data_IF_320782530853
#
_entry.id   IF_320782530853
#
_cell.length_a   1.000
_cell.length_b   1.000
_cell.length_c   1.000
_cell.angle_alpha   90.00
_cell.angle_beta   90.00
_cell.angle_gamma   90.00
#
_symmetry.space_group_name_H-M   'P 1'
#
loop_
_entity.id
_entity.type
_entity.pdbx_description
1 polymer ?
#
# COMPACT_ATOMS: atom_id res chain seq x y z
N UNK A 1 -34.16 -12.38 37.98
CA UNK A 1 -34.29 -12.21 37.15
C UNK A 1 -33.54 -10.84 36.73
N UNK A 2 -33.00 -10.55 37.93
CA UNK A 2 -31.93 -9.09 37.48
C UNK A 2 -30.60 -9.34 37.15
N UNK A 3 -30.07 -10.57 37.20
CA UNK A 3 -28.58 -11.32 36.86
C UNK A 3 -28.56 -11.51 35.17
N UNK A 4 -29.80 -12.57 35.43
CA UNK A 4 -29.97 -12.44 33.99
C UNK A 4 -29.68 -10.79 32.57
N UNK A 5 -30.24 -10.27 32.93
CA UNK A 5 -29.94 -9.26 32.55
C UNK A 5 -29.09 -8.40 32.35
N UNK A 6 -27.97 -8.55 32.95
CA UNK A 6 -26.66 -8.35 33.16
C UNK A 6 -25.68 -9.09 32.65
N UNK A 7 -25.58 -10.08 32.48
CA UNK A 7 -25.23 -11.06 31.36
C UNK A 7 -25.12 -10.82 29.78
N UNK A 8 -27.00 -10.56 29.29
CA UNK A 8 -26.96 -10.14 27.95
C UNK A 8 -26.49 -9.20 28.04
N UNK A 9 -26.21 -7.90 28.66
CA UNK A 9 -25.84 -6.47 28.01
C UNK A 9 -24.37 -6.85 28.08
N UNK A 10 -23.67 -7.71 28.59
CA UNK A 10 -21.83 -7.89 28.25
C UNK A 10 -21.94 -8.58 27.14
N UNK A 11 -22.74 -9.05 26.40
CA UNK A 11 -23.01 -9.91 25.21
C UNK A 11 -22.72 -9.07 23.65
N UNK A 12 -23.36 -7.93 24.09
CA UNK A 12 -23.78 -6.44 23.09
C UNK A 12 -22.32 -5.77 23.05
N UNK A 13 -21.25 -5.51 23.11
CA UNK A 13 -20.70 -4.77 23.38
C UNK A 13 -19.06 -5.31 22.58
N UNK A 14 -19.18 -6.50 22.18
CA UNK A 14 -18.08 -7.03 21.18
C UNK A 14 -18.71 -7.46 19.83
N UNK A 15 -18.73 -6.36 19.30
CA UNK A 15 -19.00 -5.72 17.43
C UNK A 15 -17.93 -5.65 17.65
N UNK A 16 -16.73 -6.10 17.50
CA UNK A 16 -15.21 -5.46 17.26
C UNK A 16 -15.58 -5.47 15.28
N UNK A 17 -15.25 -3.80 14.87
CA UNK A 17 -15.54 -3.19 13.87
C UNK A 17 -14.38 -4.20 13.30
N UNK A 18 -14.81 -4.94 12.51
CA UNK A 18 -14.28 -5.72 11.46
C UNK A 18 -13.63 -5.02 10.39
N UNK A 19 -12.29 -4.41 10.20
CA UNK A 19 -11.96 -3.63 8.83
C UNK A 19 -12.06 -4.78 7.55
N UNK A 20 -12.98 -4.69 6.92
CA UNK A 20 -13.36 -5.43 5.42
C UNK A 20 -11.72 -4.44 4.83
N UNK A 21 -11.31 -5.33 3.87
CA UNK A 21 -10.59 -4.84 3.26
C UNK A 21 -10.41 -5.16 1.77
N UNK A 22 -9.80 -4.49 0.60
CA UNK A 22 -9.88 -4.08 -0.60
C UNK A 22 -9.21 -5.25 -1.56
N UNK A 23 -9.83 -4.74 -2.84
CA UNK A 23 -9.32 -5.56 -3.94
C UNK A 23 -10.04 -4.58 -5.09
N UNK A 24 -8.87 -5.25 -6.40
CA UNK A 24 -9.34 -4.36 -7.68
C UNK A 24 -10.57 -4.84 -8.88
N UNK A 25 -10.64 -6.56 -7.97
CA UNK A 25 -11.64 -6.90 -9.18
C UNK A 25 -12.98 -7.12 -8.10
N UNK A 26 -13.63 -8.16 -8.53
CA UNK A 26 -14.51 -8.43 -7.71
C UNK A 26 -14.30 -9.87 -7.69
N UNK A 27 -15.13 -11.15 -6.37
CA UNK A 27 -15.03 -12.62 -6.57
C UNK A 27 -16.55 -13.05 -7.19
N UNK A 28 -16.58 -13.70 -7.96
CA UNK A 28 -18.16 -14.51 -8.04
C UNK A 28 -17.72 -15.97 -7.88
N UNK A 29 -18.65 -16.42 -7.26
CA UNK A 29 -19.19 -17.63 -6.40
C UNK A 29 -19.79 -18.44 -7.40
N UNK A 30 -19.90 -20.06 -7.43
CA UNK A 30 -20.91 -21.53 -7.60
C UNK A 30 -21.49 -21.70 -6.16
N UNK A 31 -21.37 -21.36 -5.27
CA UNK A 31 -21.66 -21.88 -3.93
C UNK A 31 -22.43 -20.21 -3.22
N UNK A 32 -23.14 -20.35 -2.07
CA UNK A 32 -23.50 -19.40 -1.12
C UNK A 32 -22.07 -18.75 -0.34
N UNK A 33 -21.31 -18.79 -0.72
CA UNK A 33 -19.68 -18.20 0.35
C UNK A 33 -20.04 -17.37 0.10
N UNK A 34 -19.90 -16.65 0.75
CA UNK A 34 -19.28 -15.11 1.07
C UNK A 34 -17.41 -15.19 0.58
N UNK A 35 -16.68 -15.30 -0.27
CA UNK A 35 -15.67 -14.65 -0.26
C UNK A 35 -15.41 -13.37 0.11
N UNK A 36 -14.46 -13.08 1.35
CA UNK A 36 -14.41 -11.53 1.05
C UNK A 36 -12.35 -11.23 1.29
N UNK A 37 -12.13 -10.60 0.62
CA UNK A 37 -10.56 -10.03 0.67
C UNK A 37 -10.28 -9.48 1.79
N UNK A 38 -8.87 -9.45 2.11
CA UNK A 38 -8.32 -9.05 3.50
C UNK A 38 -7.69 -8.03 3.39
N UNK A 39 -6.61 -7.80 2.66
CA UNK A 39 -5.89 -6.57 1.80
C UNK A 39 -5.77 -7.09 0.51
N UNK A 40 -5.36 -5.87 -0.97
CA UNK A 40 -4.85 -5.80 -1.79
C UNK A 40 -3.41 -5.02 -1.72
N UNK A 41 -3.03 -6.09 -2.57
CA UNK A 41 -1.22 -6.21 -3.17
C UNK A 41 -1.40 -5.49 -4.43
N UNK A 42 -1.00 -4.17 -4.84
CA UNK A 42 -0.99 -4.31 -6.37
C UNK A 42 0.34 -3.35 -6.79
N UNK A 43 0.91 -4.07 -7.97
CA UNK A 43 2.38 -3.59 -8.52
C UNK A 43 1.91 -3.38 -9.50
N UNK A 44 2.59 -1.83 -9.81
CA UNK A 44 2.11 -1.54 -11.13
C UNK A 44 3.72 -0.76 -11.46
N UNK A 45 4.24 -1.58 -12.72
CA UNK A 45 5.50 -1.44 -13.51
C UNK A 45 4.45 -0.53 -14.38
N UNK A 46 5.10 0.93 -14.81
CA UNK A 46 4.94 1.78 -15.92
C UNK A 46 6.08 2.52 -16.35
N UNK A 47 6.32 2.31 -18.02
CA UNK A 47 7.04 3.15 -18.55
C UNK A 47 6.31 3.59 -19.95
N UNK A 48 6.30 4.60 -20.08
CA UNK A 48 5.13 5.26 -21.08
C UNK A 48 3.97 4.52 -21.32
N UNK A 49 3.24 4.19 -22.21
CA UNK A 49 2.11 2.86 -22.41
C UNK A 49 2.10 1.67 -21.87
N UNK A 50 3.30 1.24 -21.75
CA UNK A 50 3.36 0.04 -21.17
C UNK A 50 3.30 -0.24 -20.02
N UNK A 51 2.36 -1.62 -18.83
CA UNK A 51 2.02 -1.46 -18.01
C UNK A 51 2.47 -2.83 -17.73
N UNK A 52 3.02 -2.87 -16.28
CA UNK A 52 2.81 -4.96 -16.29
C UNK A 52 2.16 -4.58 -14.74
N UNK A 53 0.76 -5.05 -14.25
CA UNK A 53 -0.04 -5.38 -13.13
C UNK A 53 0.33 -6.10 -12.52
N UNK A 54 0.87 -6.04 -11.52
CA UNK A 54 0.60 -7.90 -10.33
C UNK A 54 -0.19 -7.65 -9.62
N UNK A 55 -1.23 -8.69 -9.47
CA UNK A 55 -2.40 -8.41 -8.06
C UNK A 55 -2.01 -9.38 -7.04
N UNK A 56 -1.66 -9.06 -5.64
CA UNK A 56 -1.65 -10.19 -4.94
C UNK A 56 -3.38 -10.11 -4.33
N UNK A 57 -4.09 -11.48 -4.16
CA UNK A 57 -5.30 -11.16 -3.52
C UNK A 57 -5.17 -12.10 -2.61
N UNK A 58 -5.46 -11.66 -0.84
CA UNK A 58 -5.57 -12.14 -0.21
C UNK A 58 -7.51 -12.64 -0.12
N UNK A 59 -7.89 -14.05 0.23
CA UNK A 59 -9.15 -14.71 0.14
C UNK A 59 -9.59 -14.88 1.49
N UNK A 60 -10.71 -14.68 2.43
CA UNK A 60 -11.06 -15.40 3.41
C UNK A 60 -12.69 -15.90 2.39
N UNK A 61 -12.81 -16.88 2.73
CA UNK A 61 -13.81 -18.07 2.55
C UNK A 61 -13.87 -19.50 2.23
N UNK A 62 -14.66 -20.12 2.23
CA UNK A 62 -14.63 -21.48 1.43
C UNK A 62 -14.33 -21.83 -0.21
N UNK A 63 -13.15 -21.73 -0.10
CA UNK A 63 -12.96 -21.27 -2.49
C UNK A 63 -13.61 -22.87 -3.20
N UNK A 64 -14.80 -22.89 -2.79
CA UNK A 64 -15.75 -24.01 -4.14
C UNK A 64 -16.12 -22.79 -5.34
N UNK A 65 -15.23 -23.55 -6.21
CA UNK A 65 -15.46 -22.76 -7.38
C UNK A 65 -15.71 -21.09 -7.55
N UNK A 66 -14.60 -20.42 -7.53
CA UNK A 66 -15.12 -18.75 -7.49
C UNK A 66 -14.00 -18.45 -8.68
N UNK A 67 -14.40 -17.23 -9.38
CA UNK A 67 -13.49 -16.97 -10.61
C UNK A 67 -13.78 -15.10 -10.01
N UNK A 68 -12.13 -14.21 -9.80
CA UNK A 68 -11.51 -13.07 -10.34
C UNK A 68 -12.10 -12.23 -11.78
N UNK A 69 -12.96 -11.34 -11.88
CA UNK A 69 -13.22 -11.00 -12.46
C UNK A 69 -12.55 -9.22 -12.33
N UNK A 70 -11.84 -8.66 -13.16
CA UNK A 70 -10.26 -7.67 -13.86
C UNK A 70 -11.34 -6.90 -14.81
N UNK A 71 -11.57 -5.50 -14.96
CA UNK A 71 -11.67 -5.06 -16.38
C UNK A 71 -9.89 -4.64 -16.17
N UNK A 72 -10.04 -4.54 -17.71
CA UNK A 72 -8.31 -4.32 -18.17
C UNK A 72 -8.98 -3.80 -19.62
N UNK A 73 -7.36 -2.63 -19.81
CA UNK A 73 -8.11 -1.86 -20.83
C UNK A 73 -7.73 -2.39 -22.58
N UNK A 74 -7.49 -3.22 -22.74
CA UNK A 74 -7.21 -4.00 -23.68
C UNK A 74 -6.88 -5.72 -23.93
N UNK A 75 -7.45 -5.63 -24.94
CA UNK A 75 -7.07 -7.51 -25.19
C UNK A 75 -6.04 -8.30 -24.76
N UNK A 76 -5.79 -9.20 -23.81
CA UNK A 76 -4.51 -9.84 -23.46
C UNK A 76 -4.34 -11.31 -23.59
N UNK A 77 -3.45 -11.36 -24.46
CA UNK A 77 -2.77 -12.73 -24.97
C UNK A 77 -2.12 -13.46 -23.62
N UNK A 78 -2.21 -14.95 -24.07
CA UNK A 78 -1.88 -15.67 -22.96
C UNK A 78 -0.23 -15.56 -23.03
N UNK A 79 0.63 -15.25 -23.98
CA UNK A 79 2.29 -14.81 -22.92
C UNK A 79 2.14 -13.07 -22.30
N UNK A 80 1.44 -12.43 -22.14
CA UNK A 80 1.37 -11.98 -21.69
C UNK A 80 0.71 -11.81 -20.20
N UNK A 81 0.25 -13.23 -19.95
CA UNK A 81 -0.37 -13.59 -18.34
C UNK A 81 1.17 -14.20 -17.23
N UNK A 82 1.60 -14.15 -16.51
CA UNK A 82 2.33 -14.51 -15.52
C UNK A 82 1.54 -14.70 -14.42
N UNK A 83 2.26 -16.39 -13.55
CA UNK A 83 1.79 -16.04 -12.41
C UNK A 83 3.05 -15.92 -11.42
N UNK A 84 2.76 -14.81 -10.99
CA UNK A 84 3.78 -14.11 -10.02
C UNK A 84 4.73 -14.97 -8.68
N UNK A 85 5.58 -14.69 -7.77
CA UNK A 85 5.88 -15.64 -6.82
C UNK A 85 5.60 -14.38 -5.49
N UNK A 86 4.76 -14.85 -4.99
CA UNK A 86 4.26 -13.74 -3.30
C UNK A 86 5.75 -12.96 -2.75
N UNK A 87 6.75 -14.02 -2.51
CA UNK A 87 7.66 -13.50 -2.03
C UNK A 87 8.41 -12.12 -2.26
N UNK A 88 8.32 -12.09 -3.86
CA UNK A 88 8.55 -10.64 -4.40
C UNK A 88 7.86 -9.64 -4.00
N UNK A 89 6.48 -9.60 -3.61
CA UNK A 89 5.55 -8.75 -3.08
C UNK A 89 6.12 -8.69 -1.65
N UNK A 90 6.21 -9.53 -0.79
CA UNK A 90 6.44 -9.37 0.58
C UNK A 90 8.12 -8.51 0.73
N UNK A 91 8.76 -9.10 -0.14
CA UNK A 91 10.07 -8.24 -0.33
C UNK A 91 10.10 -6.89 -0.53
N UNK A 92 9.24 -6.49 -1.71
CA UNK A 92 8.73 -4.96 -2.05
C UNK A 92 8.25 -4.31 -1.02
N UNK A 93 7.22 -5.16 -0.10
CA UNK A 93 6.33 -4.28 1.33
C UNK A 93 7.42 -4.25 2.02
N UNK A 94 8.82 -4.96 2.78
CA UNK A 94 9.84 -4.99 3.67
C UNK A 94 10.21 -3.96 3.23
N UNK A 95 11.06 -3.58 1.93
CA UNK A 95 11.47 -2.90 1.54
C UNK A 95 10.91 -1.22 1.53
N UNK A 96 9.72 -1.12 0.90
CA UNK A 96 9.12 -0.01 1.08
C UNK A 96 7.92 0.38 2.26
N UNK A 97 8.11 -0.58 3.20
CA UNK A 97 7.06 0.03 4.46
C UNK A 97 7.42 0.85 5.25
N UNK A 98 6.93 1.97 6.03
CA UNK A 98 7.08 2.68 7.04
C UNK A 98 7.45 2.41 8.60
N UNK A 99 8.71 2.64 9.09
CA UNK A 99 9.72 2.11 9.79
C UNK A 99 10.00 2.91 11.15
N UNK A 100 10.68 2.47 12.18
CA UNK A 100 11.25 2.60 13.45
C UNK A 100 12.46 3.41 12.69
N UNK A 101 13.28 4.36 13.43
CA UNK A 101 14.88 4.70 13.16
C UNK A 101 14.84 4.80 14.46
N UNK A 102 16.06 4.25 14.89
CA UNK A 102 16.43 4.28 16.28
C UNK A 102 17.99 5.29 16.68
N UNK A 103 18.04 6.09 16.99
CA UNK A 103 19.15 7.07 17.49
C UNK A 103 19.61 6.79 19.18
N UNK A 104 20.62 6.87 19.68
CA UNK A 104 21.03 7.21 20.96
C UNK A 104 21.60 8.30 21.10
N UNK A 105 21.16 9.10 22.53
CA UNK A 105 22.10 10.15 22.27
C UNK A 105 23.37 10.18 23.05
N UNK A 106 24.47 10.69 22.51
CA UNK A 106 25.54 10.54 22.93
C UNK A 106 26.28 11.18 24.35
N UNK A 107 27.34 10.73 24.93
CA UNK A 107 27.35 11.19 26.10
C UNK A 107 28.27 12.96 25.71
N UNK A 108 27.20 13.73 26.75
CA UNK A 108 27.29 15.34 26.52
C UNK A 108 28.58 15.49 27.10
N UNK A 109 29.08 15.38 27.90
CA UNK A 109 30.41 15.81 28.20
C UNK A 109 31.61 15.58 27.42
N UNK A 110 31.41 14.02 26.00
CA UNK A 110 32.36 13.99 25.42
C UNK A 110 32.10 14.90 24.31
N UNK A 111 33.41 15.57 23.54
CA UNK A 111 33.42 16.51 22.41
C UNK A 111 33.55 15.97 21.19
N UNK A 112 32.46 15.98 20.04
CA UNK A 112 32.62 15.51 18.92
C UNK A 112 33.62 15.99 18.22
N UNK A 113 34.11 15.14 17.38
CA UNK A 113 35.04 15.45 16.12
C UNK A 113 33.87 15.61 15.07
N UNK A 114 33.83 16.52 14.51
CA UNK A 114 32.96 16.65 13.49
C UNK A 114 33.81 16.43 11.94
N UNK A 115 33.27 14.78 11.69
CA UNK A 115 34.03 14.77 10.16
C UNK A 115 33.14 14.88 9.29
N UNK A 116 33.72 15.70 7.93
CA UNK A 116 33.14 16.48 6.89
C UNK A 116 32.86 15.20 6.20
N UNK A 117 31.84 15.41 5.63
CA UNK A 117 31.20 14.40 4.16
C UNK A 117 31.23 14.79 3.09
N UNK A 118 31.77 14.54 2.22
CA UNK A 118 32.04 14.86 0.62
C UNK A 118 31.03 14.12 -0.16
N UNK A 119 30.74 15.08 -1.27
CA UNK A 119 29.47 15.12 -2.21
C UNK A 119 30.26 13.87 -3.51
N UNK A 120 29.48 12.78 -4.27
CA UNK A 120 29.54 12.53 -5.38
C UNK A 120 28.45 12.44 -6.38
N UNK A 121 28.91 12.85 -7.72
CA UNK A 121 27.91 12.99 -8.81
C UNK A 121 27.31 12.33 -9.70
N UNK A 122 26.45 12.49 -10.47
CA UNK A 122 25.33 11.59 -11.01
C UNK A 122 25.64 11.58 -12.52
N UNK A 123 25.27 10.79 -13.07
CA UNK A 123 25.16 10.59 -15.18
C UNK A 123 23.94 10.07 -15.35
N UNK A 124 23.16 10.17 -16.46
CA UNK A 124 22.65 10.62 -17.14
C UNK A 124 22.35 8.97 -18.27
N UNK A 125 21.06 9.00 -18.73
CA UNK A 125 20.31 8.21 -19.53
C UNK A 125 20.36 8.16 -21.27
N UNK A 126 19.54 7.50 -21.73
CA UNK A 126 19.04 8.07 -23.26
C UNK A 126 17.90 6.95 -23.33
N UNK A 127 16.92 7.00 -24.66
CA UNK A 127 16.01 7.13 -24.99
C UNK A 127 15.43 5.82 -26.04
N UNK A 128 14.77 5.47 -25.67
CA UNK A 128 13.37 5.03 -27.04
C UNK A 128 12.89 4.03 -28.26
N UNK A 129 12.23 3.21 -28.56
CA UNK A 129 11.29 2.94 -29.14
C UNK A 129 10.19 2.13 -29.27
N UNK A 130 8.97 2.32 -30.00
CA UNK A 130 7.90 1.87 -30.21
C UNK A 130 6.87 1.50 -31.40
N UNK A 131 5.61 0.60 -31.32
CA UNK A 131 4.43 0.33 -31.89
C UNK A 131 3.94 -1.07 -32.53
N UNK A 132 2.92 -1.58 -32.88
CA UNK A 132 1.64 -0.96 -33.00
C UNK A 132 1.07 -1.96 -33.84
N UNK A 133 -0.71 -2.44 -33.45
CA UNK A 133 -1.73 -2.29 -34.09
C UNK A 133 -2.51 -3.61 -34.68
N UNK A 134 -3.86 -3.63 -33.48
CA UNK A 134 -5.01 -3.43 -33.88
C UNK A 134 -6.03 -5.24 -34.53
N UNK A 135 -6.98 -5.63 -34.25
CA UNK A 135 -8.56 -5.37 -34.14
C UNK A 135 -9.20 -5.92 -33.85
N UNK A 136 -10.83 -5.75 -33.41
CA UNK A 136 -12.45 -6.12 -33.82
C UNK A 136 -12.72 -7.11 -33.61
N UNK A 137 -13.90 -7.83 -33.30
CA UNK A 137 -15.15 -7.47 -32.48
C UNK A 137 -16.55 -8.05 -32.29
N UNK A 138 -17.31 -7.79 -31.67
CA UNK A 138 -18.81 -8.16 -31.60
C UNK A 138 -19.47 -9.43 -30.58
N UNK A 139 -20.43 -8.65 -29.31
CA UNK A 139 -20.84 -9.42 -28.53
C UNK A 139 -20.02 -9.62 -27.57
N UNK A 140 -20.66 -10.37 -26.54
CA UNK A 140 -19.79 -11.16 -25.59
C UNK A 140 -19.29 -12.49 -26.49
N UNK A 141 -17.92 -11.94 -26.44
CA UNK A 141 -17.23 -12.99 -27.34
C UNK A 141 -15.76 -13.59 -25.97
N UNK A 142 -16.22 -15.01 -25.91
CA UNK A 142 -15.05 -15.73 -25.33
C UNK A 142 -13.88 -15.07 -26.29
N UNK A 143 -12.70 -14.39 -26.44
CA UNK A 143 -12.16 -13.80 -27.23
C UNK A 143 -10.70 -15.09 -27.27
N UNK A 144 -10.63 -15.46 -25.68
CA UNK A 144 -9.41 -16.75 -25.48
C UNK A 144 -9.89 -17.74 -24.07
N UNK A 145 -8.96 -18.50 -24.44
CA UNK A 145 -8.94 -19.26 -23.20
C UNK A 145 -7.61 -19.97 -22.58
N UNK A 146 -7.42 -19.88 -21.56
CA UNK A 146 -6.08 -20.28 -21.25
C UNK A 146 -6.26 -20.98 -19.51
N UNK A 147 -5.25 -21.92 -20.00
CA UNK A 147 -5.00 -22.31 -18.44
C UNK A 147 -3.36 -22.05 -17.82
N UNK A 148 -2.95 -21.25 -16.88
CA UNK A 148 -1.97 -20.47 -16.52
C UNK A 148 -1.58 -20.74 -14.40
N UNK A 149 -0.56 -21.72 -14.19
CA UNK A 149 -0.77 -22.31 -13.05
C UNK A 149 -1.68 -23.01 -12.73
N UNK A 150 -2.98 -22.20 -11.38
CA UNK A 150 -3.64 -22.76 -10.33
C UNK A 150 -4.98 -22.25 -11.45
N UNK A 151 -4.87 -21.18 -12.62
CA UNK A 151 -5.58 -20.29 -12.99
C UNK A 151 -6.37 -20.71 -14.79
N UNK A 152 -7.48 -21.28 -14.41
CA UNK A 152 -8.17 -21.09 -15.71
C UNK A 152 -8.77 -19.87 -16.08
N UNK A 153 -8.12 -18.90 -17.23
CA UNK A 153 -8.25 -18.06 -17.48
C UNK A 153 -9.52 -17.29 -18.91
N UNK A 154 -10.61 -16.60 -19.08
CA UNK A 154 -11.04 -16.56 -19.99
C UNK A 154 -11.08 -14.90 -20.32
N UNK A 155 -10.96 -14.33 -21.27
CA UNK A 155 -11.01 -13.14 -21.76
C UNK A 155 -11.93 -13.32 -22.92
N UNK A 156 -13.07 -12.02 -21.87
CA UNK A 156 -14.21 -11.67 -22.44
C UNK A 156 -14.00 -10.22 -23.11
N UNK A 157 -15.15 -10.13 -24.19
CA UNK A 157 -15.25 -8.90 -24.66
C UNK A 157 -16.89 -8.44 -24.64
N UNK A 158 -17.14 -7.17 -23.78
CA UNK A 158 -18.80 -7.14 -24.06
C UNK A 158 -19.31 -6.09 -24.66
N UNK A 159 -20.56 -5.80 -25.61
CA UNK A 159 -20.66 -4.97 -26.22
C UNK A 159 -21.64 -4.12 -24.58
N UNK A 160 -22.84 -4.92 -23.91
CA UNK A 160 -23.72 -4.48 -23.20
C UNK A 160 -23.42 -5.42 -22.05
N UNK A 161 -23.86 -4.38 -21.03
CA UNK A 161 -23.52 -5.51 -19.39
C UNK A 161 -24.24 -6.65 -18.82
N UNK A 162 -25.59 -6.81 -19.82
CA UNK A 162 -26.24 -7.85 -19.30
C UNK A 162 -25.48 -8.89 -20.06
N UNK A 163 -25.04 -9.03 -21.18
CA UNK A 163 -24.57 -9.81 -21.94
C UNK A 163 -22.99 -10.71 -20.98
N UNK A 164 -22.22 -9.88 -20.15
CA UNK A 164 -21.15 -10.48 -19.58
C UNK A 164 -22.03 -10.76 -18.50
N UNK A 165 -23.16 -10.35 -17.81
CA UNK A 165 -23.83 -10.62 -16.64
C UNK A 165 -24.58 -12.19 -16.92
N UNK A 166 -25.24 -11.92 -18.23
CA UNK A 166 -25.83 -13.35 -18.40
C UNK A 166 -24.85 -14.81 -18.87
N UNK A 167 -23.70 -14.47 -19.59
CA UNK A 167 -23.00 -15.61 -19.25
C UNK A 167 -21.98 -15.89 -18.37
N UNK A 168 -21.88 -14.98 -16.73
CA UNK A 168 -21.53 -15.20 -16.08
C UNK A 168 -22.06 -16.29 -14.78
N UNK A 169 -24.09 -16.09 -15.33
CA UNK A 169 -24.61 -16.45 -14.47
C UNK A 169 -25.11 -17.87 -15.41
N UNK A 170 -24.65 -18.04 -16.73
CA UNK A 170 -24.97 -19.17 -17.28
C UNK A 170 -23.46 -20.01 -17.00
N UNK A 171 -22.26 -19.64 -16.94
CA UNK A 171 -21.58 -20.22 -16.74
C UNK A 171 -21.36 -20.62 -14.85
N UNK A 172 -23.02 -20.14 -14.19
CA UNK A 172 -23.15 -20.70 -12.49
C UNK A 172 -22.44 -20.07 -11.69
N UNK A 173 -22.20 -18.90 -12.14
CA UNK A 173 -21.31 -17.43 -11.25
C UNK A 173 -22.77 -16.74 -10.78
N UNK A 174 -22.71 -16.66 -9.29
CA UNK A 174 -23.28 -15.39 -8.22
C UNK A 174 -22.35 -14.00 -8.86
N UNK A 175 -24.02 -13.50 -9.33
CA UNK A 175 -23.24 -11.64 -9.46
C UNK A 175 -23.66 -10.94 -8.33
N UNK A 176 -22.81 -10.11 -7.59
CA UNK A 176 -23.07 -9.79 -6.41
C UNK A 176 -24.39 -8.18 -6.58
N UNK A 177 -25.02 -8.17 -5.86
CA UNK A 177 -26.29 -6.87 -6.30
C UNK A 177 -25.77 -5.50 -6.60
N UNK A 178 -25.79 -4.65 -7.56
CA UNK A 178 -25.10 -3.56 -8.11
C UNK A 178 -23.62 -3.88 -8.86
N UNK A 179 -23.20 -4.93 -9.19
CA UNK A 179 -22.38 -5.13 -10.40
C UNK A 179 -22.46 -4.84 -11.84
N UNK A 180 -23.95 -4.66 -12.04
CA UNK A 180 -24.01 -4.45 -13.62
C UNK A 180 -23.95 -2.85 -13.73
N UNK A 181 -24.52 -1.79 -13.19
CA UNK A 181 -24.02 -0.37 -13.04
C UNK A 181 -22.32 -0.62 -13.36
N UNK A 182 -21.38 -1.07 -12.47
CA UNK A 182 -20.05 -1.03 -12.27
C UNK A 182 -19.45 -1.55 -13.72
N UNK A 183 -19.85 -2.81 -13.78
CA UNK A 183 -19.54 -3.68 -15.39
C UNK A 183 -20.03 -2.79 -16.59
N UNK A 184 -20.90 -2.25 -16.69
CA UNK A 184 -21.74 -0.70 -17.86
C UNK A 184 -20.93 0.28 -17.93
N UNK A 185 -20.39 0.84 -16.47
CA UNK A 185 -19.10 1.44 -17.08
C UNK A 185 -17.89 1.04 -17.67
N UNK A 186 -17.23 0.51 -17.15
CA UNK A 186 -16.19 -0.34 -17.97
C UNK A 186 -16.41 -0.66 -19.17
N UNK A 187 -17.74 -1.35 -19.31
CA UNK A 187 -17.82 -1.52 -21.28
C UNK A 187 -18.21 -0.13 -21.93
N UNK A 188 -18.59 0.40 -21.27
CA UNK A 188 -18.53 2.22 -21.91
C UNK A 188 -17.13 2.20 -22.55
N UNK A 189 -16.14 2.25 -21.34
CA UNK A 189 -15.04 2.84 -21.73
C UNK A 189 -14.15 1.88 -22.63
N UNK A 190 -14.86 1.10 -23.04
CA UNK A 190 -14.35 -0.18 -24.31
C UNK A 190 -13.35 -1.58 -23.57
N UNK A 191 -13.42 -1.29 -22.06
CA UNK A 191 -12.36 -2.20 -21.12
C UNK A 191 -13.02 -3.70 -21.41
N UNK A 192 -12.25 -4.64 -21.28
CA UNK A 192 -12.26 -6.08 -21.29
C UNK A 192 -11.87 -6.95 -20.33
N UNK A 193 -12.44 -7.80 -20.32
CA UNK A 193 -12.84 -8.47 -18.90
C UNK A 193 -12.04 -9.75 -18.79
N UNK A 194 -11.13 -9.99 -17.99
CA UNK A 194 -10.02 -10.89 -17.79
C UNK A 194 -10.70 -11.69 -16.42
N UNK A 195 -10.88 -13.20 -16.46
CA UNK A 195 -12.30 -13.82 -15.91
C UNK A 195 -11.00 -15.48 -15.89
N UNK A 196 -10.48 -14.76 -14.34
CA UNK A 196 -9.47 -15.91 -13.81
C UNK A 196 -10.19 -16.76 -13.13
N UNK A 197 -10.58 -17.97 -12.89
CA UNK A 197 -11.19 -19.39 -12.54
C UNK A 197 -10.03 -19.74 -11.51
N UNK A 198 -9.78 -20.11 -10.74
CA UNK A 198 -9.16 -21.04 -9.66
C UNK A 198 -9.46 -21.99 -10.02
N UNK A 199 -8.74 -22.86 -10.22
CA UNK A 199 -8.66 -24.75 -10.13
C UNK A 199 -8.06 -24.91 -9.03
N UNK A 200 -8.65 -25.28 -7.91
CA UNK A 200 -8.58 -26.10 -6.65
C UNK A 200 -7.85 -27.48 -6.57
N UNK A 201 -8.20 -28.30 -7.85
CA UNK A 201 -6.92 -29.13 -7.67
C UNK A 201 -5.80 -28.93 -7.97
N UNK A 202 -5.90 -28.05 -9.02
CA UNK A 202 -3.98 -27.56 -9.35
C UNK A 202 -3.47 -27.02 -7.96
N UNK A 203 -4.23 -26.03 -7.30
CA UNK A 203 -4.17 -25.38 -6.27
C UNK A 203 -3.41 -26.44 -5.37
N UNK A 204 -4.29 -27.23 -5.21
CA UNK A 204 -3.87 -28.26 -3.43
C UNK A 204 -2.67 -29.14 -4.18
N UNK A 205 -2.18 -29.51 -5.18
CA UNK A 205 -0.85 -30.20 -5.86
C UNK A 205 0.28 -29.54 -5.62
N UNK A 206 -0.50 -27.54 -5.81
CA UNK A 206 0.84 -27.02 -5.48
C UNK A 206 1.16 -26.84 -3.86
N UNK A 207 0.28 -27.00 -3.42
CA UNK A 207 0.70 -27.18 -1.71
C UNK A 207 0.45 -26.12 -1.15
N UNK A 208 0.08 -24.39 -1.90
CA UNK A 208 0.15 -23.05 -1.21
C UNK A 208 -1.45 -23.21 -0.58
N UNK A 209 -1.16 -22.26 0.54
CA UNK A 209 -2.64 -22.19 1.66
C UNK A 209 -2.92 -20.64 1.03
N UNK A 210 -2.64 -20.18 -0.49
CA UNK A 210 -3.05 -18.63 -0.56
C UNK A 210 -2.91 -18.56 -2.21
N UNK A 211 -3.36 -17.79 -2.64
CA UNK A 211 -3.49 -17.93 -4.19
C UNK A 211 -2.49 -16.99 -4.56
N UNK A 212 -1.52 -17.40 -5.74
CA UNK A 212 -0.41 -16.54 -6.03
C UNK A 212 -1.11 -15.63 -7.04
N UNK A 213 0.01 -14.65 -7.15
CA UNK A 213 -0.19 -13.16 -7.87
C UNK A 213 -0.32 -13.56 -8.96
N UNK A 214 -0.90 -12.99 -9.94
CA UNK A 214 -1.52 -13.17 -11.08
C UNK A 214 -0.90 -11.53 -11.73
N UNK A 215 -0.08 -11.90 -12.76
CA UNK A 215 0.74 -10.63 -13.62
C UNK A 215 0.07 -10.38 -14.73
N UNK A 216 -0.20 -9.47 -15.67
CA UNK A 216 -0.63 -9.21 -16.65
C UNK A 216 0.29 -8.31 -17.48
N UNK A 217 0.94 -7.77 -18.20
CA UNK A 217 1.22 -6.95 -19.12
C UNK A 217 0.35 -6.35 -20.61
N UNK A 218 0.52 -5.05 -20.42
CA UNK A 218 -0.38 -4.62 -21.32
C UNK A 218 0.04 -3.38 -21.95
N UNK A 219 -0.09 -2.47 -22.86
CA UNK A 219 -0.28 -0.98 -23.04
C UNK A 219 -1.51 -0.46 -23.37
N UNK A 220 -1.65 0.93 -22.87
CA UNK A 220 -2.31 1.62 -22.28
C UNK A 220 -2.42 3.17 -22.52
N UNK A 221 -2.74 3.81 -23.00
CA UNK A 221 -2.40 5.67 -22.92
C UNK A 221 -3.04 5.89 -21.11
N UNK A 222 -4.19 5.02 -20.82
CA UNK A 222 -4.57 5.24 -19.54
C UNK A 222 -4.07 4.19 -18.54
N UNK A 223 -3.10 5.25 -17.79
CA UNK A 223 -2.69 4.70 -16.49
C UNK A 223 -3.66 4.67 -14.99
N UNK A 224 -4.23 4.01 -15.16
CA UNK A 224 -5.20 3.45 -14.01
C UNK A 224 -5.28 2.38 -13.36
N UNK A 225 -5.83 2.38 -12.25
CA UNK A 225 -6.00 0.82 -11.71
C UNK A 225 -7.83 0.75 -11.12
N UNK A 226 -8.47 -0.06 -11.89
CA UNK A 226 -9.78 -0.28 -11.39
C UNK A 226 -10.34 -1.09 -10.13
N UNK A 227 -10.75 0.10 -9.14
CA UNK A 227 -11.15 0.02 -7.94
C UNK A 227 -12.56 -0.73 -7.68
N UNK A 228 -13.85 0.06 -8.14
CA UNK A 228 -15.18 -0.31 -7.94
C UNK A 228 -15.64 -1.39 -7.94
N UNK A 229 -14.95 -2.34 -9.12
CA UNK A 229 -15.43 -3.68 -8.90
C UNK A 229 -15.50 -4.15 -7.05
N UNK A 230 -13.91 -4.17 -6.72
CA UNK A 230 -13.69 -4.54 -5.34
C UNK A 230 -14.72 -4.12 -4.37
N UNK A 231 -15.01 -2.86 -4.37
CA UNK A 231 -16.46 -2.55 -3.61
C UNK A 231 -17.85 -3.15 -3.87
N UNK A 232 -18.46 -3.70 -4.69
CA UNK A 232 -19.28 -4.41 -4.72
C UNK A 232 -19.85 -5.58 -3.80
N UNK A 233 -18.55 -6.19 -3.64
CA UNK A 233 -18.20 -7.80 -2.00
C UNK A 233 -18.41 -7.04 -1.11
N UNK A 234 -18.10 -5.72 -0.93
CA UNK A 234 -16.89 -5.27 0.32
C UNK A 234 -18.37 -5.01 1.35
N UNK A 235 -17.71 -5.85 2.61
CA UNK A 235 -18.39 -5.28 4.16
C UNK A 235 -17.81 -4.09 4.93
N UNK A 236 -17.94 -2.73 3.68
CA UNK A 236 -17.60 -2.05 4.68
C UNK A 236 -16.11 -1.29 4.12
N UNK A 237 -15.75 -0.45 4.55
CA UNK A 237 -14.19 0.35 3.78
C UNK A 237 -13.22 -0.78 3.78
N UNK A 238 -12.35 -0.75 2.56
CA UNK A 238 -11.62 -1.50 2.42
C UNK A 238 -9.97 -1.02 2.50
N UNK A 239 -8.87 -1.72 2.55
CA UNK A 239 -7.58 -0.97 2.21
C UNK A 239 -6.89 -1.68 0.86
N UNK A 240 -5.93 -0.62 0.48
CA UNK A 240 -5.40 -1.07 -0.97
C UNK A 240 -3.71 -0.51 -0.77
N UNK A 241 -3.06 -1.40 -0.67
CA UNK A 241 -1.38 -0.61 -0.93
C UNK A 241 -1.14 -1.19 -2.75
N UNK A 242 -0.54 0.02 -3.37
CA UNK A 242 -0.27 0.49 -4.72
C UNK A 242 1.41 0.24 -4.48
N UNK A 243 2.07 -0.70 -5.15
CA UNK A 243 3.54 -0.06 -5.22
C UNK A 243 3.73 0.15 -6.76
N UNK A 244 4.15 1.57 -7.10
CA UNK A 244 4.05 2.28 -8.51
C UNK A 244 6.00 1.68 -8.28
N UNK A 245 6.59 0.69 -9.99
CA UNK A 245 8.01 0.80 -10.30
C UNK A 245 8.10 1.84 -11.58
N UNK A 246 8.63 2.58 -11.30
CA UNK A 246 8.54 4.08 -12.66
C UNK A 246 10.08 4.08 -12.99
N UNK A 247 10.22 4.57 -14.29
CA UNK A 247 12.41 5.32 -14.39
C UNK A 247 12.18 6.62 -14.21
N UNK A 248 11.10 7.47 -14.49
CA UNK A 248 11.24 8.75 -14.33
C UNK A 248 10.89 9.50 -12.79
N UNK A 249 9.83 9.02 -12.24
CA UNK A 249 9.93 9.31 -10.60
C UNK A 249 8.86 8.83 -10.13
N UNK A 250 8.13 9.96 -8.96
CA UNK A 250 7.06 9.42 -8.03
C UNK A 250 5.67 9.31 -9.14
N UNK A 251 5.11 8.36 -8.70
CA UNK A 251 3.51 8.43 -9.10
C UNK A 251 2.34 8.85 -7.95
N UNK A 252 1.64 9.60 -8.73
CA UNK A 252 0.74 10.42 -7.75
C UNK A 252 -1.01 10.02 -8.64
N UNK A 253 -1.68 10.13 -7.71
CA UNK A 253 -3.19 9.97 -8.34
C UNK A 253 -3.57 11.56 -8.59
N UNK A 254 -4.40 11.31 -10.04
CA UNK A 254 -4.90 12.71 -10.94
C UNK A 254 -6.38 12.98 -10.12
N UNK A 255 -7.26 11.97 -9.62
CA UNK A 255 -8.50 12.33 -9.34
C UNK A 255 -8.64 12.25 -7.54
N UNK A 256 -7.63 12.10 -7.57
CA UNK A 256 -7.55 11.83 -5.83
C UNK A 256 -6.60 12.60 -4.97
N UNK A 257 -6.96 12.88 -4.26
CA UNK A 257 -5.65 13.74 -3.56
C UNK A 257 -4.62 13.19 -3.05
N UNK A 258 -3.40 13.06 -3.26
CA UNK A 258 -1.67 12.18 -3.04
C UNK A 258 -1.54 12.85 -1.33
N UNK A 259 -1.52 12.42 -0.41
CA UNK A 259 -1.20 12.87 0.83
C UNK A 259 0.50 12.49 1.35
N UNK A 260 1.25 12.95 2.01
CA UNK A 260 2.57 12.35 2.55
C UNK A 260 2.07 12.35 3.87
N UNK A 261 2.38 10.90 4.42
CA UNK A 261 2.00 10.34 5.80
C UNK A 261 3.21 11.36 6.74
N UNK A 262 2.74 11.73 8.19
CA UNK A 262 3.46 12.35 8.90
C UNK A 262 4.67 11.37 9.08
N UNK A 263 5.76 12.13 8.91
CA UNK A 263 7.50 11.50 8.84
C UNK A 263 7.97 12.18 9.72
N UNK A 264 9.23 11.81 10.18
CA UNK A 264 10.39 12.53 10.70
C UNK A 264 10.16 12.86 12.21
N UNK A 265 8.80 12.08 12.61
CA UNK A 265 8.63 12.42 14.08
C UNK A 265 8.88 11.80 14.94
N UNK A 266 9.38 12.42 15.99
CA UNK A 266 9.90 11.59 17.54
C UNK A 266 8.97 11.00 18.12
N UNK A 267 9.40 9.95 18.64
CA UNK A 267 7.45 9.12 19.06
C UNK A 267 8.32 8.07 20.61
N UNK A 268 7.64 8.15 21.55
CA UNK A 268 8.22 6.87 23.05
C UNK A 268 9.31 5.52 22.47
N UNK A 269 10.15 5.57 23.17
CA UNK A 269 10.74 4.48 22.90
C UNK A 269 9.71 3.05 22.99
N UNK A 270 8.81 3.29 23.40
CA UNK A 270 8.08 2.11 24.31
C UNK A 270 7.23 1.49 22.79
N UNK A 271 7.24 2.48 22.12
CA UNK A 271 6.60 2.13 20.03
C UNK A 271 7.08 1.05 19.52
N UNK A 272 8.43 0.78 20.05
CA UNK A 272 9.56 -0.27 19.17
C UNK A 272 8.35 -1.47 19.25
N UNK A 273 7.94 -2.08 20.40
CA UNK A 273 7.10 -3.26 20.85
C UNK A 273 5.54 -3.01 20.69
N UNK A 274 5.38 -1.88 20.01
CA UNK A 274 3.72 -1.48 19.89
C UNK A 274 3.81 -1.05 18.74
N UNK A 275 4.64 -1.19 17.70
CA UNK A 275 4.30 -0.29 16.08
C UNK A 275 3.72 -0.73 15.45
N UNK A 276 3.16 -2.05 15.11
CA UNK A 276 1.59 -2.35 14.58
C UNK A 276 0.43 -1.07 14.85
N UNK A 277 0.31 -1.90 16.42
CA UNK A 277 -1.27 -1.01 16.99
C UNK A 277 -0.87 0.76 16.70
N UNK A 278 0.48 1.12 17.02
CA UNK A 278 1.19 2.52 16.48
C UNK A 278 0.46 2.70 15.26
N UNK A 279 1.01 2.06 13.94
CA UNK A 279 0.91 2.70 12.66
C UNK A 279 -0.41 2.30 12.32
N UNK A 280 -1.17 1.25 12.61
CA UNK A 280 -2.69 1.42 12.35
C UNK A 280 -3.72 2.48 12.97
N UNK A 281 -3.49 2.98 14.15
CA UNK A 281 -3.89 4.18 14.97
C UNK A 281 -3.52 5.27 14.34
N UNK A 282 -2.55 5.35 13.87
CA UNK A 282 -1.85 6.87 13.07
C UNK A 282 -2.84 6.94 11.77
N UNK A 283 -2.43 5.47 11.07
CA UNK A 283 -3.32 5.46 9.70
C UNK A 283 -4.21 5.82 9.74
N UNK A 284 -5.40 5.48 10.59
CA UNK A 284 -7.02 5.14 10.99
C UNK A 284 -7.28 7.00 11.04
N UNK A 285 -6.06 7.80 12.10
CA UNK A 285 -6.12 9.17 12.18
C UNK A 285 -5.86 9.94 10.79
N UNK A 286 -5.27 9.64 10.04
CA UNK A 286 -4.66 10.13 9.08
C UNK A 286 -6.22 10.36 7.99
N UNK A 287 -6.58 8.78 7.94
CA UNK A 287 -7.71 8.47 6.74
C UNK A 287 -8.90 9.21 7.25
N UNK A 288 -9.30 9.53 8.62
CA UNK A 288 -10.23 10.43 9.43
C UNK A 288 -9.98 12.32 9.20
N UNK A 289 -8.69 12.75 9.15
CA UNK A 289 -8.48 14.00 8.98
C UNK A 289 -8.81 14.48 7.68
N UNK A 290 -8.36 13.61 6.52
CA UNK A 290 -8.75 13.62 5.09
C UNK A 290 -9.97 13.27 4.61
N UNK A 291 -11.27 12.94 5.90
CA UNK A 291 -12.66 12.57 5.65
C UNK A 291 -12.62 11.06 4.52
N UNK A 292 -11.54 10.39 4.64
CA UNK A 292 -11.30 9.31 3.91
C UNK A 292 -11.35 9.36 2.13
N UNK A 293 -11.03 10.65 2.02
CA UNK A 293 -10.64 10.87 0.11
C UNK A 293 -9.44 10.99 -0.20
N UNK A 294 -8.50 10.59 0.13
CA UNK A 294 -7.31 10.74 0.08
C UNK A 294 -6.25 9.50 -0.21
N UNK A 295 -5.24 10.02 -0.60
CA UNK A 295 -4.43 8.74 -1.19
C UNK A 295 -3.24 8.99 -0.53
N UNK A 296 -2.42 7.98 0.34
CA UNK A 296 -1.25 8.26 1.25
C UNK A 296 -0.06 7.65 0.96
N UNK A 297 0.61 9.14 0.57
CA UNK A 297 2.35 8.40 0.43
C UNK A 297 3.17 7.69 1.27
N UNK A 298 3.60 7.20 1.56
CA UNK A 298 4.31 5.80 2.28
C UNK A 298 5.71 5.69 2.18
N UNK A 299 6.06 5.83 0.91
CA UNK A 299 7.31 5.16 0.13
C UNK A 299 7.90 6.31 -1.28
N UNK A 300 8.47 7.28 -1.30
CA UNK A 300 8.54 7.79 -2.44
C UNK A 300 10.49 7.59 -2.80
N UNK A 301 11.23 6.24 -3.57
CA UNK A 301 12.51 6.59 -3.79
C UNK A 301 13.09 5.84 -4.92
N UNK A 302 14.05 6.57 -5.12
CA UNK A 302 15.15 6.37 -6.41
C UNK A 302 16.04 5.30 -5.86
N UNK A 303 16.22 4.04 -6.42
CA UNK A 303 16.50 3.04 -6.04
C UNK A 303 18.55 2.89 -6.75
N UNK A 304 18.53 3.99 -7.29
CA UNK A 304 19.82 4.19 -7.53
C UNK A 304 20.88 4.98 -6.26
N UNK A 305 19.86 4.99 -5.33
CA UNK A 305 20.51 5.59 -3.95
C UNK A 305 20.23 4.78 -2.59
N UNK A 306 21.56 4.36 -2.10
CA UNK A 306 21.44 3.51 -0.93
C UNK A 306 20.14 4.09 0.12
N UNK A 307 18.99 3.17 0.80
CA UNK A 307 18.28 3.66 1.87
C UNK A 307 18.88 2.85 2.64
N UNK A 308 19.56 3.55 3.69
CA UNK A 308 20.47 3.12 5.08
C UNK A 308 19.17 2.46 6.19
N UNK A 309 18.06 2.97 6.02
CA UNK A 309 17.49 2.51 6.92
C UNK A 309 16.43 1.60 5.99
N UNK A 310 16.44 0.92 5.09
CA UNK A 310 15.52 0.47 4.28
C UNK A 310 15.73 -1.24 4.97
N UNK A 311 14.68 -2.65 4.23
CA UNK A 311 15.63 -3.81 4.64
C UNK A 311 16.56 -4.16 2.88
N UNK A 312 17.37 -5.11 2.65
CA UNK A 312 18.27 -5.12 1.34
C UNK A 312 17.19 -4.32 0.02
N UNK A 313 17.69 -3.96 -0.74
CA UNK A 313 17.19 -3.64 -1.78
C UNK A 313 16.50 -4.79 -3.15
N UNK A 314 15.80 -4.79 -3.48
CA UNK A 314 15.53 -5.96 -4.84
C UNK A 314 16.65 -5.75 -5.54
N UNK A 315 16.90 -7.28 -5.91
CA UNK A 315 17.39 -7.54 -6.74
C UNK A 315 17.42 -7.64 -8.27
N UNK A 316 18.29 -7.23 -9.42
CA UNK A 316 17.63 -6.70 -11.02
C UNK A 316 17.06 -7.67 -11.32
N UNK A 317 17.20 -9.19 -10.74
CA UNK A 317 16.19 -10.68 -11.39
C UNK A 317 15.04 -10.52 -10.43
N UNK A 318 15.00 -9.55 -9.16
CA UNK A 318 13.62 -9.70 -8.66
C UNK A 318 12.77 -8.87 -9.40
N UNK A 319 13.42 -7.76 -9.37
CA UNK A 319 12.59 -6.62 -10.43
C UNK A 319 12.37 -6.73 -11.47
N UNK A 320 13.11 -7.55 -12.27
CA UNK A 320 12.74 -8.54 -13.66
C UNK A 320 11.23 -9.15 -13.42
N UNK A 321 11.30 -10.21 -12.64
CA UNK A 321 10.41 -11.17 -12.47
C UNK A 321 8.78 -10.25 -11.42
N UNK A 322 9.34 -8.89 -11.19
CA UNK A 322 7.99 -7.96 -10.67
C UNK A 322 7.40 -7.54 -12.49
N UNK A 323 8.26 -7.53 -12.93
CA UNK A 323 7.64 -6.83 -14.74
C UNK A 323 8.62 -5.81 -14.98
N UNK A 324 9.65 -5.42 -14.20
CA UNK A 324 11.03 -4.05 -14.60
C UNK A 324 11.08 -4.69 -16.25
N UNK A 325 11.05 -4.25 -17.26
CA UNK A 325 11.52 -4.82 -18.06
C UNK A 325 12.75 -3.64 -18.84
N UNK A 326 12.64 -2.47 -18.29
CA UNK A 326 13.93 -2.70 -18.70
C UNK A 326 15.15 -2.10 -17.97
N UNK A 327 15.34 -3.17 -16.84
CA UNK A 327 16.69 -3.30 -15.76
C UNK A 327 16.86 -4.47 -16.88
N UNK A 328 18.15 -4.40 -16.74
CA UNK A 328 19.39 -5.50 -17.63
C UNK A 328 19.40 -6.51 -16.67
N UNK A 329 19.52 -7.75 -17.36
CA UNK A 329 19.94 -8.93 -16.89
C UNK A 329 21.56 -8.65 -16.18
N UNK A 330 22.22 -8.95 -14.57
CA UNK A 330 22.86 -8.65 -14.26
C UNK A 330 24.09 -9.83 -14.87
N UNK A 331 24.56 -9.98 -16.00
CA UNK A 331 25.58 -11.26 -16.21
C UNK A 331 26.24 -11.57 -15.21
N UNK A 332 26.57 -13.24 -14.98
CA UNK A 332 27.44 -13.21 -14.15
C UNK A 332 28.72 -13.09 -13.92
N UNK A 333 28.68 -11.31 -13.46
CA UNK A 333 29.81 -11.07 -13.09
C UNK A 333 30.44 -11.52 -11.74
N UNK A 334 32.36 -11.58 -11.99
CA UNK A 334 32.49 -11.76 -10.64
C UNK A 334 32.01 -10.74 -9.59
N UNK A 335 31.42 -11.97 -8.46
CA UNK A 335 31.02 -11.52 -7.48
C UNK A 335 32.08 -11.13 -6.59
N UNK A 336 33.03 -10.35 -7.12
CA UNK A 336 34.18 -9.88 -5.89
C UNK A 336 34.22 -8.49 -5.85
N UNK A 337 33.26 -7.79 -6.53
CA UNK A 337 33.16 -5.88 -7.04
C UNK A 337 32.34 -5.54 -7.01
N UNK A 338 30.95 -6.14 -6.92
CA UNK A 338 29.84 -4.76 -6.38
C UNK A 338 28.63 -6.30 -5.38
N UNK A 339 28.39 -5.49 -4.01
CA UNK A 339 27.55 -6.53 -3.34
C UNK A 339 26.33 -6.92 -4.32
N UNK A 340 25.64 -7.72 -4.75
CA UNK A 340 24.10 -8.43 -5.00
C UNK A 340 23.05 -6.93 -4.89
N UNK A 341 22.30 -6.32 -5.51
CA UNK A 341 21.81 -4.97 -5.05
C UNK A 341 22.24 -3.72 -5.30
N UNK A 342 23.17 -3.80 -6.38
CA UNK A 342 23.34 -2.70 -7.11
C UNK A 342 23.05 -1.36 -7.44
N UNK A 343 23.02 -0.47 -7.57
CA UNK A 343 22.15 0.88 -8.12
C UNK A 343 21.13 0.44 -9.68
N UNK A 344 19.71 0.80 -8.82
CA UNK A 344 19.13 0.32 -10.07
C UNK A 344 18.27 1.70 -10.35
N UNK A 345 18.16 1.76 -12.10
CA UNK A 345 17.54 2.59 -12.69
C UNK A 345 15.64 2.53 -12.12
N UNK A 346 15.26 2.58 -10.90
CA UNK A 346 13.79 2.27 -10.70
C UNK A 346 13.59 3.02 -9.59
N UNK A 347 12.33 4.21 -9.48
CA UNK A 347 12.09 4.60 -8.40
C UNK A 347 10.59 4.12 -8.00
N UNK A 348 10.79 3.54 -7.29
CA UNK A 348 9.55 2.84 -6.04
C UNK A 348 8.55 4.01 -5.55
N UNK A 349 7.91 4.13 -5.40
CA UNK A 349 6.52 4.98 -5.24
C UNK A 349 5.30 3.83 -3.78
N UNK A 350 5.10 3.71 -3.45
CA UNK A 350 4.15 3.30 -2.09
C UNK A 350 3.20 3.68 -2.01
N UNK A 351 2.01 4.05 -2.16
CA UNK A 351 0.68 4.47 -1.74
C UNK A 351 -0.20 3.81 -0.72
N UNK A 352 -0.83 4.31 0.28
CA UNK A 352 -1.74 3.12 0.95
C UNK A 352 -2.80 4.04 1.16
N UNK A 353 -4.08 3.32 0.76
CA UNK A 353 -5.64 4.10 0.84
C UNK A 353 -6.60 3.11 1.45
N UNK A 354 -7.17 3.87 2.48
CA UNK A 354 -8.78 3.03 2.40
C UNK A 354 -10.17 3.67 2.32
N UNK A 355 -10.77 2.80 1.20
CA UNK A 355 -11.59 3.41 0.59
C UNK A 355 -13.14 2.46 0.65
N UNK A 356 -13.99 3.24 -0.07
CA UNK A 356 -15.59 3.00 0.13
C UNK A 356 -16.09 3.28 -1.35
N UNK A 357 -17.35 3.31 -1.53
CA UNK A 357 -18.08 3.29 -2.56
C UNK A 357 -18.51 5.20 -2.30
N UNK A 358 -18.35 5.68 -1.06
CA UNK A 358 -18.98 7.04 -0.94
C UNK A 358 -17.66 8.12 -1.08
N UNK A 359 -16.77 7.39 -0.28
CA UNK A 359 -15.36 8.51 -1.61
C UNK A 359 -14.71 8.09 -2.06
N UNK A 360 -14.75 6.92 -2.27
CA UNK A 360 -13.84 6.70 -3.87
C UNK A 360 -14.83 6.24 -4.77
N UNK A 361 -15.86 7.10 -5.26
CA UNK A 361 -16.82 6.78 -6.58
C UNK A 361 -16.38 6.31 -7.99
N UNK A 362 -15.22 6.90 -7.85
CA UNK A 362 -14.07 6.41 -9.35
C UNK A 362 -12.56 5.70 -9.25
N UNK A 363 -12.45 5.30 -10.20
CA UNK A 363 -11.74 4.35 -9.89
C UNK A 363 -10.13 5.31 -10.13
N UNK A 364 -8.83 4.46 -9.36
CA UNK A 364 -7.75 5.44 -9.59
C UNK A 364 -7.10 5.79 -10.67
N UNK A 365 -7.01 6.74 -10.98
CA UNK A 365 -6.17 7.32 -12.19
C UNK A 365 -4.75 7.83 -11.66
N UNK A 366 -3.89 7.59 -12.56
CA UNK A 366 -2.57 7.81 -11.99
C UNK A 366 -1.98 9.18 -13.05
N UNK A 367 -0.40 9.40 -12.54
CA UNK A 367 0.41 10.26 -13.37
C UNK A 367 1.81 9.85 -12.19
N UNK A 368 2.62 9.63 -13.48
CA UNK A 368 4.14 9.82 -12.99
C UNK A 368 4.74 10.94 -13.63
N UNK A 369 5.22 11.61 -11.97
CA UNK A 369 6.11 12.85 -11.90
C UNK A 369 7.58 12.91 -12.39
N UNK A 370 7.93 14.27 -12.97
CA UNK A 370 8.98 14.09 -12.79
C UNK A 370 9.88 14.13 -11.30
N UNK A 371 9.09 14.21 -10.52
CA UNK A 371 9.47 14.54 -8.87
C UNK A 371 10.57 13.10 -8.06
N UNK A 372 11.39 13.07 -8.19
CA UNK A 372 12.60 12.40 -7.52
C UNK A 372 12.89 12.54 -6.35
N UNK A 373 12.07 13.57 -5.41
CA UNK A 373 12.93 13.33 -4.11
C UNK A 373 12.12 12.59 -3.15
N UNK A 374 13.31 12.04 -2.42
CA UNK A 374 12.89 10.38 -1.57
C UNK A 374 12.32 11.03 -0.32
N UNK A 375 11.42 10.21 -0.33
CA UNK A 375 10.73 10.22 1.21
C UNK A 375 10.52 9.31 1.85
N UNK A 376 10.40 8.96 2.97
CA UNK A 376 10.09 7.52 3.83
C UNK A 376 9.13 7.96 5.28
N UNK A 377 8.11 7.42 4.97
CA UNK A 377 7.29 7.51 6.57
C UNK A 377 7.74 6.32 7.68
N UNK A 378 8.63 7.20 8.14
CA UNK A 378 9.69 7.12 9.63
C UNK A 378 9.55 7.41 10.63
N UNK A 379 9.63 6.70 11.74
CA UNK A 379 9.76 7.68 13.35
C UNK A 379 10.22 7.23 13.74
N UNK A 380 11.07 8.16 14.80
CA UNK A 380 12.14 8.67 15.43
C UNK A 380 12.06 7.69 16.99
N UNK A 381 12.94 6.76 17.57
CA UNK A 381 13.37 6.41 18.28
C UNK A 381 14.44 7.08 18.92
N UNK A 382 14.59 7.89 19.89
CA UNK A 382 15.75 8.51 20.52
C UNK A 382 15.74 8.02 21.69
N UNK A 383 16.72 7.02 21.78
CA UNK A 383 16.82 6.65 23.30
C UNK A 383 18.09 7.68 24.01
N UNK A 384 17.15 8.17 26.04
CA UNK A 384 17.92 8.99 26.68
C UNK A 384 19.53 8.59 26.93
N UNK A 385 20.68 9.02 27.04
CA UNK A 385 21.94 8.68 27.44
C UNK A 385 21.65 8.87 29.22
N UNK A 386 21.94 7.70 29.45
CA UNK A 386 21.83 7.26 31.43
C UNK A 386 22.97 7.23 31.99
N UNK A 387 24.63 8.07 31.44
CA UNK A 387 25.37 8.05 31.69
C UNK A 387 25.41 9.38 33.25
N UNK A 388 26.00 8.66 34.11
CA UNK A 388 26.44 9.50 35.66
C UNK A 388 27.25 10.69 35.59
N UNK A 389 27.97 11.11 34.50
CA UNK A 389 28.85 11.62 34.77
C UNK A 389 28.50 13.59 34.55
N UNK A 390 29.29 14.29 35.47
CA UNK A 390 28.71 15.37 36.23
C UNK A 390 29.38 16.60 35.17
N UNK A 391 29.28 16.83 34.19
CA UNK A 391 29.60 18.16 33.64
C UNK A 391 28.36 19.58 33.64
N UNK A 392 28.55 19.88 32.93
CA UNK A 392 27.96 21.36 32.95
C UNK A 392 26.71 20.79 31.61
N UNK A 393 27.63 20.19 30.61
CA UNK A 393 26.67 19.81 29.35
C UNK A 393 25.41 18.66 30.07
N UNK A 394 26.06 17.62 30.74
CA UNK A 394 25.20 16.23 31.31
C UNK A 394 23.84 17.05 32.09
N UNK A 395 24.49 18.59 32.89
CA UNK A 395 23.56 18.89 33.75
C UNK A 395 22.19 19.68 32.80
N UNK A 396 22.62 20.01 32.23
CA UNK A 396 21.73 21.21 31.25
C UNK A 396 20.90 20.31 30.29
N UNK A 397 21.27 18.99 29.78
CA UNK A 397 20.78 17.72 29.46
C UNK A 397 19.96 16.83 30.05
N UNK A 398 20.00 16.73 31.50
CA UNK A 398 19.13 16.29 32.54
C UNK A 398 17.91 17.59 32.26
N UNK A 399 17.86 18.39 32.96
CA UNK A 399 17.12 19.67 32.62
C UNK A 399 16.06 19.58 31.43
N UNK A 400 16.83 19.48 29.95
CA UNK A 400 15.88 19.75 28.95
C UNK A 400 15.08 18.25 28.71
N UNK A 401 15.80 16.83 29.00
CA UNK A 401 15.05 15.68 28.88
C UNK A 401 13.47 15.46 29.01
N UNK A 402 13.17 16.24 30.24
CA UNK A 402 11.60 15.82 30.58
C UNK A 402 10.81 16.92 29.67
N UNK A 403 11.41 17.95 29.01
CA UNK A 403 10.49 18.85 27.98
C UNK A 403 10.66 17.51 26.48
N UNK A 404 11.64 17.51 26.20
CA UNK A 404 11.69 16.14 25.19
C UNK A 404 10.85 15.36 25.30
N UNK A 405 10.60 13.95 26.47
CA UNK A 405 9.74 12.83 26.35
C UNK A 405 8.35 13.48 26.74
N UNK A 406 8.12 14.93 26.99
CA UNK A 406 6.69 15.16 27.09
C UNK A 406 6.39 15.71 25.50
N UNK A 407 7.15 16.32 24.97
CA UNK A 407 6.59 16.55 23.81
C UNK A 407 6.72 14.93 22.86
N UNK A 408 7.61 13.86 22.83
CA UNK A 408 7.46 12.30 22.50
C UNK A 408 6.03 12.39 22.54
N UNK A 409 5.52 12.42 23.93
CA UNK A 409 3.89 11.99 24.61
C UNK A 409 3.30 12.40 23.51
N UNK A 410 3.17 14.06 23.43
CA UNK A 410 2.26 14.99 22.73
C UNK A 410 2.19 14.48 21.21
N UNK A 411 3.68 14.49 20.81
CA UNK A 411 3.53 14.12 19.13
C UNK A 411 2.58 12.92 19.08
N UNK A 412 3.16 11.57 19.85
CA UNK A 412 2.28 10.09 19.84
C UNK A 412 0.77 10.49 19.83
N UNK A 413 0.33 11.57 21.23
CA UNK A 413 -1.17 11.72 21.10
C UNK A 413 -1.67 12.17 19.95
N UNK A 414 -1.41 13.08 19.58
CA UNK A 414 -1.87 13.48 17.85
C UNK A 414 -1.21 12.78 16.68
N UNK A 415 -0.49 11.91 16.59
CA UNK A 415 -0.76 11.04 15.57
C UNK A 415 -1.84 10.23 15.72
N UNK A 416 -1.57 9.65 16.69
CA UNK A 416 -2.61 7.84 16.62
C UNK A 416 -4.11 8.57 17.77
N UNK A 417 -4.56 9.82 18.30
CA UNK A 417 -5.72 10.28 19.30
C UNK A 417 -5.77 9.21 20.24
N UNK A 418 -4.43 8.28 21.16
CA UNK A 418 -4.39 7.65 21.78
C UNK A 418 -4.44 8.85 23.16
N UNK A 419 -4.81 8.62 24.22
CA UNK A 419 -5.27 9.44 25.47
C UNK A 419 -3.96 9.92 26.28
N UNK A 420 -3.30 10.78 26.74
CA UNK A 420 -2.16 11.17 26.90
C UNK A 420 -1.59 10.92 27.95
N UNK A 421 -2.59 10.86 29.07
CA UNK A 421 -2.21 10.16 30.48
C UNK A 421 -2.05 9.02 30.38
N UNK A 422 -2.55 8.48 29.43
CA UNK A 422 -2.24 6.67 29.30
C UNK A 422 -0.25 6.55 28.56
N UNK A 423 -0.38 7.71 27.56
CA UNK A 423 1.18 7.46 27.21
C UNK A 423 1.90 7.78 28.29
N UNK A 424 1.59 8.82 29.04
CA UNK A 424 2.82 9.41 30.24
C UNK A 424 2.78 8.57 30.97
N UNK A 425 1.68 7.74 31.75
CA UNK A 425 2.01 6.92 32.54
C UNK A 425 2.56 5.60 31.77
N UNK A 426 2.81 4.82 30.84
CA UNK A 426 4.01 4.20 29.58
C UNK A 426 5.32 4.33 29.86
N UNK A 427 5.20 6.03 29.68
CA UNK A 427 6.85 6.64 29.84
C UNK A 427 7.44 6.69 31.04
N UNK A 428 6.18 6.30 32.10
CA UNK A 428 6.61 6.98 33.66
C UNK A 428 6.80 8.33 33.73
N UNK A 429 6.21 9.40 33.14
CA UNK A 429 6.19 10.65 33.10
C UNK A 429 5.31 11.25 34.84
N UNK A 430 6.07 11.92 35.15
CA UNK A 430 4.73 12.07 36.22
C UNK A 430 3.35 13.10 35.45
N UNK A 431 2.49 13.02 35.93
CA UNK A 431 1.15 13.58 35.48
C UNK A 431 1.68 15.44 35.93
N UNK A 432 1.99 15.87 34.78
CA UNK A 432 2.29 17.25 34.49
C UNK A 432 0.60 17.64 34.63
N UNK A 433 0.03 19.25 35.36
CA UNK A 433 -1.26 19.31 35.23
C UNK A 433 -1.62 19.76 33.89
N UNK A 434 -2.74 20.07 33.93
CA UNK A 434 -2.97 20.34 32.35
C UNK A 434 -2.97 21.03 31.62
N UNK A 435 -2.43 20.07 30.19
CA UNK A 435 -2.28 20.81 29.16
C UNK A 435 -2.57 22.00 28.97
N UNK A 436 -1.35 23.06 28.84
CA UNK A 436 -1.55 24.37 28.63
C UNK A 436 -2.64 24.25 27.30
N UNK A 437 -3.56 25.24 27.92
CA UNK A 437 -4.88 25.41 26.62
C UNK A 437 -3.83 26.32 25.40
N UNK A 438 -4.85 25.56 24.03
CA UNK A 438 -4.25 25.79 22.94
C UNK A 438 -4.38 27.30 23.16
N UNK A 439 -3.11 28.04 22.74
CA UNK A 439 -3.26 29.26 22.35
C UNK A 439 -3.82 30.06 21.66
N UNK A 440 -4.96 30.85 22.42
CA UNK A 440 -5.90 31.61 22.00
C UNK A 440 -5.08 32.10 20.87
N UNK A 441 -6.20 31.96 18.97
CA UNK A 441 -5.49 32.34 18.34
C UNK A 441 -5.41 34.22 18.38
N UNK A 442 -4.23 34.56 17.68
CA UNK A 442 -3.66 36.15 18.19
C UNK A 442 -4.63 36.81 17.82
N UNK A 443 -5.69 36.50 16.97
CA UNK A 443 -6.57 37.76 16.44
C UNK A 443 -8.18 37.70 17.50
N UNK A 444 -8.10 36.75 18.10
CA UNK A 444 -9.36 36.51 19.38
C UNK A 444 -9.47 37.92 19.90
N UNK A 445 -7.94 38.37 20.13
CA UNK A 445 -7.87 40.04 21.24
C UNK A 445 -7.99 41.13 20.07
N UNK A 446 -8.26 41.70 18.73
CA UNK A 446 -8.45 42.40 17.86
C UNK A 446 -9.93 42.95 18.11
N UNK A 447 -10.68 42.16 18.35
CA UNK A 447 -12.08 42.83 18.30
C UNK A 447 -13.24 42.57 19.79
N UNK A 448 -12.58 42.78 20.31
CA UNK A 448 -13.00 43.48 22.34
C UNK A 448 -12.62 44.56 21.82
N UNK A 449 -14.12 45.51 22.16
CA UNK A 449 -14.33 46.45 22.91
C UNK A 449 -14.50 46.58 23.98
#
# INVERSE_FOLDING_TARGET
>A
MKRLRLLLSLLVLVVAARAALGFCGFYVAKADTKIFNKASQVVLVRDGDRTVLTMANDFRGDPKEFAVVIPVPTFIRKEQIHVADKALLDHLDAYSAPRLVEYYDDNPCERRLEMSRVPVPAAAAPQEGAADARAKSLGVKVEAEYTVGEYDIVILSAKESDGLETWLLESGYRIPQGASRVLGGYIKQGMKFFVAKVNLDEQSKLGYSYLRPIQVAYESAKFMLPIRLGMVNADGPQELFVYALTNKGRVETTNYRTVRLPSDLEVPVFIKNDFANFYKSMFARQVKKEDMRAVFLEYAWDMSWCDPCAADPLSADELRQLGVFWVERTAPQDSRRFPPGGAQNVFVTRLHLRYDNAHFPEDLVFQETADRENFQGRYILRHPWKGNDRCEAATAYRRELPKRLEKEAQTLASLTGWEINKIRGRMNLKASGPAPAEDEPWWKGLWKD
#
